data_IF_444336532115
#
_entry.id   IF_444336532115
#
_cell.length_a   1.000
_cell.length_b   1.000
_cell.length_c   1.000
_cell.angle_alpha   90.00
_cell.angle_beta   90.00
_cell.angle_gamma   90.00
#
_symmetry.space_group_name_H-M   'P 1'
#
loop_
_entity.id
_entity.type
_entity.pdbx_description
1 polymer ?
#
# COMPACT_ATOMS: atom_id res chain seq x y z
N UNK A 1 6.69 15.91 -5.41
CA UNK A 1 6.59 15.32 -4.40
C UNK A 1 7.64 14.32 -4.83
N UNK A 2 8.81 14.07 -4.64
CA UNK A 2 9.19 12.47 -4.83
C UNK A 2 8.66 11.39 -3.96
N UNK A 3 8.68 10.06 -4.91
CA UNK A 3 7.74 9.07 -4.47
C UNK A 3 8.32 7.75 -4.51
N UNK A 4 8.73 7.04 -3.26
CA UNK A 4 8.93 5.53 -3.53
C UNK A 4 7.74 4.87 -3.11
N UNK A 5 7.45 3.84 -3.57
CA UNK A 5 6.22 2.75 -3.37
C UNK A 5 6.35 1.44 -2.96
N UNK A 6 6.59 1.08 -2.11
CA UNK A 6 6.89 -0.47 -1.64
C UNK A 6 5.52 -0.92 -1.24
N UNK A 7 5.33 -1.98 -2.11
CA UNK A 7 3.72 -2.49 -2.16
C UNK A 7 4.08 -3.94 -2.74
N UNK A 8 2.74 -4.85 -2.56
CA UNK A 8 1.98 -6.27 -2.53
C UNK A 8 1.08 -6.52 -3.49
N UNK A 9 0.97 -5.95 -4.94
CA UNK A 9 -0.06 -6.15 -5.58
C UNK A 9 -0.91 -7.23 -6.14
N UNK A 10 -2.19 -7.50 -6.19
CA UNK A 10 -2.28 -8.37 -6.62
C UNK A 10 -3.85 -8.31 -7.84
N UNK A 11 -3.72 -7.16 -8.03
CA UNK A 11 -4.38 -6.81 -9.65
C UNK A 11 -4.76 -8.00 -10.84
N UNK A 12 -5.94 -8.43 -10.92
CA UNK A 12 -5.53 -9.75 -11.72
C UNK A 12 -5.15 -10.99 -11.59
N UNK A 13 -5.06 -10.59 -10.01
CA UNK A 13 -5.00 -12.03 -9.36
C UNK A 13 -6.34 -12.42 -8.70
N UNK A 14 -7.03 -13.45 -9.04
CA UNK A 14 -8.00 -14.12 -8.27
C UNK A 14 -7.94 -14.23 -6.74
N UNK A 15 -9.05 -13.57 -5.97
CA UNK A 15 -8.75 -13.56 -4.53
C UNK A 15 -7.83 -12.70 -3.97
N UNK A 16 -6.77 -11.90 -4.42
CA UNK A 16 -5.73 -11.36 -4.08
C UNK A 16 -6.35 -9.66 -3.73
N UNK A 17 -5.95 -9.07 -2.88
CA UNK A 17 -6.38 -7.47 -2.69
C UNK A 17 -5.88 -6.85 -4.06
N UNK A 18 -6.20 -6.13 -4.38
CA UNK A 18 -6.17 -4.69 -5.74
C UNK A 18 -5.59 -3.62 -5.01
N UNK A 19 -6.13 -3.00 -4.11
CA UNK A 19 -5.90 -1.67 -3.52
C UNK A 19 -4.31 -0.88 -3.51
N UNK A 20 -2.99 -1.97 -4.30
CA UNK A 20 -2.03 -1.34 -4.32
C UNK A 20 -2.24 -0.80 -5.27
N UNK A 21 -2.72 -1.51 -6.39
CA UNK A 21 -2.61 -1.16 -7.99
C UNK A 21 -3.79 0.37 -7.94
N UNK A 22 -4.26 0.44 -7.15
CA UNK A 22 -5.72 1.73 -7.06
C UNK A 22 -4.50 2.60 -6.94
N UNK A 23 -3.59 2.96 -5.84
CA UNK A 23 -2.53 4.06 -5.24
C UNK A 23 -1.44 3.56 -5.64
N UNK A 24 -1.30 2.68 -6.56
CA UNK A 24 0.14 3.15 -7.97
C UNK A 24 -0.76 4.03 -9.09
N UNK A 25 -1.91 3.71 -9.36
CA UNK A 25 -2.79 4.38 -10.23
C UNK A 25 -2.87 5.88 -10.00
N UNK A 26 -3.12 6.33 -8.65
CA UNK A 26 -3.32 7.09 -8.11
C UNK A 26 -2.16 8.28 -8.20
N UNK A 27 -0.66 7.21 -7.57
CA UNK A 27 0.44 8.28 -7.85
C UNK A 27 0.83 8.38 -9.51
N UNK A 28 0.38 7.66 -10.00
CA UNK A 28 0.90 7.45 -11.49
C UNK A 28 0.35 8.58 -12.30
N UNK A 29 -1.20 8.95 -11.73
CA UNK A 29 -2.07 9.83 -12.53
C UNK A 29 -2.01 11.35 -11.95
N UNK A 30 -1.59 11.45 -11.03
CA UNK A 30 -1.33 12.54 -9.93
C UNK A 30 0.09 13.29 -10.17
N UNK A 31 0.03 14.53 -11.31
CA UNK A 31 0.91 15.53 -11.83
C UNK A 31 1.71 16.38 -10.19
N UNK A 32 1.90 16.28 -9.10
CA UNK A 32 2.38 16.72 -8.01
C UNK A 32 3.09 15.33 -7.80
N UNK A 33 3.37 14.02 -8.07
CA UNK A 33 4.08 13.09 -7.90
C UNK A 33 4.67 12.73 -8.78
N UNK A 34 6.29 12.67 -8.48
CA UNK A 34 7.27 12.20 -8.94
C UNK A 34 7.30 10.53 -8.79
N UNK A 35 7.05 9.70 -8.92
CA UNK A 35 7.01 8.00 -8.61
C UNK A 35 8.32 7.68 -9.33
N UNK A 36 9.81 7.32 -8.14
CA UNK A 36 10.60 7.27 -8.90
C UNK A 36 10.92 5.77 -8.81
N UNK A 37 10.28 5.19 -7.60
CA UNK A 37 10.75 3.77 -7.84
C UNK A 37 9.44 3.27 -7.24
N UNK A 38 9.09 2.04 -7.83
CA UNK A 38 8.13 0.94 -7.08
C UNK A 38 9.00 -0.27 -6.63
N UNK A 39 8.70 -0.73 -5.07
CA UNK A 39 9.27 -2.05 -4.91
C UNK A 39 8.33 -3.03 -4.31
N UNK A 40 8.61 -4.20 -4.88
CA UNK A 40 7.88 -5.46 -4.28
C UNK A 40 8.11 -6.09 -3.33
N UNK A 41 6.73 -6.32 -2.05
CA UNK A 41 7.44 -7.25 -0.85
C UNK A 41 6.11 -8.22 -1.05
N UNK A 42 6.66 -9.83 -0.83
CA UNK A 42 5.82 -10.72 -0.52
C UNK A 42 4.24 -10.36 0.57
N UNK A 43 3.43 -10.50 0.63
CA UNK A 43 1.82 -9.86 0.65
C UNK A 43 0.71 -10.81 0.76
N UNK A 44 -0.03 -9.65 -0.37
CA UNK A 44 -1.65 -10.03 -0.79
C UNK A 44 -0.98 -11.11 -2.16
N UNK A 45 0.14 -11.05 -2.74
CA UNK A 45 0.68 -12.36 -3.49
C UNK A 45 1.96 -12.61 -3.23
N UNK A 46 2.73 -13.51 -3.58
CA UNK A 46 4.10 -14.00 -3.77
C UNK A 46 4.79 -12.92 -4.22
N UNK A 47 5.61 -12.27 -4.07
CA UNK A 47 7.10 -11.07 -4.69
C UNK A 47 6.88 -11.74 -5.78
N UNK A 48 6.94 -12.14 -6.79
CA UNK A 48 7.47 -12.69 -8.21
C UNK A 48 6.17 -12.25 -9.04
N UNK A 49 5.03 -12.98 -8.31
CA UNK A 49 3.65 -12.07 -8.59
C UNK A 49 3.15 -10.99 -8.78
N UNK A 50 3.33 -10.47 -7.55
CA UNK A 50 3.11 -8.99 -7.32
C UNK A 50 4.11 -8.16 -8.67
N UNK A 51 5.27 -8.68 -8.66
CA UNK A 51 6.24 -8.11 -9.51
C UNK A 51 5.54 -7.88 -10.72
N UNK A 52 5.47 -9.48 -11.29
CA UNK A 52 4.40 -9.28 -12.68
C UNK A 52 3.49 -8.38 -12.58
N UNK A 53 2.62 -8.69 -11.90
CA UNK A 53 1.33 -7.35 -11.16
C UNK A 53 1.63 -5.98 -11.86
N UNK A 54 2.61 -5.86 -10.70
CA UNK A 54 2.93 -3.91 -11.12
C UNK A 54 3.74 -4.12 -12.46
N UNK A 55 4.52 -4.73 -13.18
CA UNK A 55 5.16 -5.00 -14.54
C UNK A 55 4.22 -4.80 -15.48
N UNK A 56 3.00 -5.70 -15.70
CA UNK A 56 1.86 -5.71 -16.04
C UNK A 56 1.10 -4.31 -16.47
N UNK A 57 1.07 -3.53 -14.85
CA UNK A 57 0.16 -1.79 -15.31
C UNK A 57 1.35 -0.82 -15.80
N UNK A 58 2.85 -1.19 -15.31
CA UNK A 58 3.14 0.21 -16.20
C UNK A 58 3.37 -0.33 -17.55
N UNK A 59 3.68 -1.56 -17.95
CA UNK A 59 3.82 -2.17 -19.50
C UNK A 59 2.71 -1.46 -20.55
N UNK A 60 1.55 -1.71 -19.91
CA UNK A 60 0.25 -1.92 -20.23
C UNK A 60 -0.10 0.15 -20.40
N UNK A 61 0.49 1.05 -19.82
CA UNK A 61 0.98 2.19 -19.86
C UNK A 61 1.68 2.86 -20.64
N UNK A 62 2.83 2.01 -21.38
CA UNK A 62 3.83 2.47 -21.56
C UNK A 62 5.12 3.47 -21.06
N UNK A 63 5.12 3.30 -19.56
CA UNK A 63 6.04 3.82 -18.67
C UNK A 63 7.00 2.99 -18.10
N UNK A 64 8.35 4.20 -17.92
CA UNK A 64 9.42 3.68 -17.69
C UNK A 64 9.36 3.63 -16.76
N UNK A 65 9.30 3.20 -15.57
CA UNK A 65 9.04 3.14 -13.72
C UNK A 65 9.56 2.23 -13.20
N UNK A 66 11.12 2.37 -12.93
CA UNK A 66 12.05 1.25 -12.07
C UNK A 66 10.83 0.28 -11.74
N UNK A 67 11.26 -0.98 -11.51
CA UNK A 67 10.47 -1.82 -10.61
C UNK A 67 11.56 -2.94 -9.94
N UNK A 68 11.57 -2.90 -8.76
CA UNK A 68 12.79 -3.29 -7.69
C UNK A 68 11.58 -5.06 -7.04
N UNK A 69 11.94 -6.39 -7.40
CA UNK A 69 11.79 -7.28 -6.58
C UNK A 69 12.34 -7.45 -5.56
N UNK A 70 11.65 -7.83 -4.38
CA UNK A 70 11.79 -7.22 -2.82
C UNK A 70 11.82 -8.93 -2.28
N UNK A 71 11.57 -8.59 -1.14
CA UNK A 71 11.43 -10.06 -0.48
C UNK A 71 10.44 -10.81 -0.52
N UNK A 72 10.84 -12.17 -0.44
CA UNK A 72 9.76 -13.10 -0.47
C UNK A 72 8.87 -13.52 0.71
N UNK A 73 9.74 -13.59 2.15
CA UNK A 73 9.12 -13.89 3.21
C UNK A 73 9.34 -12.85 4.55
N UNK A 74 9.01 -12.58 5.28
CA UNK A 74 9.08 -11.97 6.41
C UNK A 74 10.26 -12.66 7.14
N UNK A 75 10.69 -11.12 7.71
CA UNK A 75 12.41 -11.43 8.74
C UNK A 75 11.69 -13.11 9.87
N UNK A 76 11.03 -13.08 10.34
CA UNK A 76 11.05 -14.71 10.95
C UNK A 76 9.82 -15.22 11.19
N UNK A 77 8.50 -14.60 11.12
CA UNK A 77 7.37 -15.70 10.73
C UNK A 77 7.40 -16.47 9.58
N UNK A 78 6.71 -17.20 9.36
CA UNK A 78 6.55 -18.58 8.50
C UNK A 78 6.02 -17.76 7.23
N UNK A 79 5.73 -18.06 6.07
CA UNK A 79 5.05 -17.19 5.16
C UNK A 79 3.81 -18.64 4.53
N UNK A 80 4.04 -19.63 5.19
CA UNK A 80 3.00 -20.94 4.95
C UNK A 80 1.82 -20.79 5.03
N UNK A 81 1.41 -20.37 6.41
CA UNK A 81 0.23 -20.21 6.77
C UNK A 81 -0.45 -18.89 5.94
N UNK A 82 0.26 -18.05 5.98
CA UNK A 82 -0.27 -16.91 5.13
C UNK A 82 -0.59 -17.32 3.94
N UNK A 83 -0.02 -17.75 3.34
CA UNK A 83 0.31 -18.25 1.84
C UNK A 83 -0.88 -19.18 1.02
N UNK A 84 -0.93 -20.09 2.32
CA UNK A 84 -2.60 -21.20 2.26
C UNK A 84 -3.95 -20.38 2.62
N UNK A 85 -3.80 -18.91 3.61
CA UNK A 85 -5.59 -18.02 3.22
C UNK A 85 -4.81 -17.60 2.21
N UNK A 86 -4.40 -16.57 1.90
CA UNK A 86 -4.28 -15.48 0.59
C UNK A 86 -4.21 -16.04 -0.78
N UNK A 87 -3.83 -17.49 -1.11
CA UNK A 87 -3.85 -17.72 -2.52
C UNK A 87 -4.78 -18.46 -2.69
N UNK A 88 -5.66 -19.25 -2.13
CA UNK A 88 -6.76 -19.87 -1.76
C UNK A 88 -7.76 -19.24 -1.41
N UNK A 89 -8.13 -18.24 -1.06
CA UNK A 89 -9.31 -17.30 -0.83
C UNK A 89 -10.47 -16.96 -1.73
N UNK A 90 -10.32 -17.08 -2.95
CA UNK A 90 -11.44 -17.14 -4.26
C UNK A 90 -12.06 -18.62 -4.54
N UNK A 91 -10.86 -19.34 -4.14
CA UNK A 91 -11.18 -20.92 -4.40
C UNK A 91 -11.96 -21.33 -3.36
N UNK A 92 -12.14 -21.10 -2.21
CA UNK A 92 -12.29 -21.59 -1.04
C UNK A 92 -13.54 -20.88 -0.80
N UNK A 93 -13.94 -20.07 -0.87
CA UNK A 93 -15.25 -19.43 -1.49
C UNK A 93 -16.28 -19.92 -2.13
N UNK A 94 -15.62 -20.37 -3.50
CA UNK A 94 -16.23 -20.53 -4.87
C UNK A 94 -16.60 -19.38 -5.67
N UNK A 95 -15.69 -18.61 -5.03
CA UNK A 95 -15.82 -17.33 -6.23
C UNK A 95 -14.48 -17.06 -6.92
N UNK A 96 -14.17 -17.89 -7.66
CA UNK A 96 -12.78 -17.81 -8.57
C UNK A 96 -13.61 -17.25 -9.99
N UNK A 97 -15.12 -17.47 -9.88
CA UNK A 97 -15.82 -17.68 -11.41
C UNK A 97 -15.82 -15.84 -11.79
N UNK A 98 -15.57 -15.03 -10.84
CA UNK A 98 -15.69 -13.30 -10.85
C UNK A 98 -14.46 -12.80 -11.51
N UNK A 99 -13.27 -14.12 -11.98
CA UNK A 99 -11.98 -13.50 -13.09
C UNK A 99 -12.45 -13.79 -14.16
N UNK A 100 -13.28 -14.43 -14.91
CA UNK A 100 -13.07 -15.50 -15.64
C UNK A 100 -12.83 -14.24 -17.01
N UNK A 101 -13.57 -13.49 -16.69
CA UNK A 101 -12.96 -12.17 -17.98
C UNK A 101 -11.75 -10.87 -17.50
N UNK A 102 -11.22 -11.28 -16.51
CA UNK A 102 -9.83 -10.91 -16.44
C UNK A 102 -8.79 -11.26 -16.79
N UNK A 103 -8.06 -11.23 -17.40
CA UNK A 103 -6.59 -11.21 -17.80
C UNK A 103 -5.86 -11.86 -16.68
N UNK A 104 -5.41 -12.82 -16.65
CA UNK A 104 -3.59 -12.73 -16.27
C UNK A 104 -2.67 -11.69 -15.82
N UNK A 105 -2.09 -11.36 -15.17
CA UNK A 105 -0.44 -10.79 -15.57
C UNK A 105 -0.23 -11.79 -16.13
N UNK A 106 1.13 -11.26 -17.11
CA UNK A 106 2.10 -12.30 -17.96
C UNK A 106 2.82 -12.23 -16.97
N UNK A 107 3.71 -13.45 -16.33
CA UNK A 107 5.03 -13.64 -15.74
C UNK A 107 6.15 -13.35 -16.48
N UNK A 108 6.85 -12.18 -15.07
CA UNK A 108 8.25 -11.65 -16.07
C UNK A 108 9.39 -12.21 -15.29
N UNK A 109 10.18 -12.53 -15.47
CA UNK A 109 11.54 -12.95 -14.99
C UNK A 109 12.01 -12.15 -14.15
N UNK A 110 12.04 -11.71 -13.01
CA UNK A 110 12.78 -10.67 -12.31
C UNK A 110 14.41 -11.23 -11.66
N UNK A 111 14.93 -9.88 -11.74
CA UNK A 111 16.03 -9.73 -11.53
C UNK A 111 16.62 -10.59 -9.73
N UNK A 112 17.91 -10.64 -8.87
CA UNK A 112 18.14 -10.62 -7.70
C UNK A 112 16.75 -9.41 -6.65
N UNK A 113 16.45 -10.42 -5.87
CA UNK A 113 15.72 -9.58 -4.65
C UNK A 113 16.90 -8.02 -4.15
N UNK A 114 16.14 -6.94 -4.90
CA UNK A 114 17.17 -6.05 -4.93
C UNK A 114 16.28 -4.73 -3.93
N UNK A 115 15.48 -4.74 -4.05
CA UNK A 115 14.61 -3.67 -3.92
C UNK A 115 14.97 -2.80 -2.27
N UNK A 116 15.57 -3.96 -1.11
CA UNK A 116 16.18 -2.95 -0.07
C UNK A 116 17.10 -2.07 0.05
N UNK A 117 18.14 -2.78 -1.13
CA UNK A 117 19.30 -1.79 -1.82
C UNK A 117 18.91 -0.47 -1.94
N UNK A 118 17.69 -1.13 -3.69
CA UNK A 118 17.28 0.47 -4.15
C UNK A 118 16.82 1.49 -3.21
N UNK A 119 15.89 0.92 -2.11
CA UNK A 119 15.21 1.97 -1.30
C UNK A 119 15.99 2.81 -0.62
N UNK A 120 16.88 2.12 0.45
CA UNK A 120 18.06 2.50 0.82
C UNK A 120 19.29 3.59 0.29
N UNK A 121 19.52 3.08 -1.20
CA UNK A 121 20.54 3.82 -1.48
C UNK A 121 19.94 4.73 -2.45
N UNK A 122 18.56 4.78 -2.99
CA UNK A 122 17.67 6.19 -3.19
C UNK A 122 17.29 7.51 -2.61
N UNK A 123 17.25 6.70 -0.94
CA UNK A 123 17.10 7.86 0.23
C UNK A 123 18.04 8.40 0.93
N UNK A 124 19.20 7.52 1.10
CA UNK A 124 20.24 8.07 1.51
C UNK A 124 20.90 9.28 0.34
N UNK A 125 20.97 8.78 -0.53
CA UNK A 125 21.79 9.94 -1.43
C UNK A 125 20.85 11.16 -1.94
N UNK A 126 19.41 10.98 -1.52
CA UNK A 126 18.74 12.34 -1.79
C UNK A 126 17.88 12.64 0.04
N UNK A 127 18.49 13.11 0.96
CA UNK A 127 18.10 13.02 2.76
C UNK A 127 17.43 14.44 2.05
N UNK A 128 16.04 14.10 3.01
CA UNK A 128 14.79 15.17 3.26
C UNK A 128 14.04 15.12 1.79
N UNK A 129 14.30 14.61 0.88
CA UNK A 129 13.20 14.81 -0.28
C UNK A 129 12.65 13.63 -0.69
N UNK A 130 12.90 12.19 -0.16
CA UNK A 130 11.87 11.24 -0.72
C UNK A 130 10.95 10.64 0.84
N UNK A 131 9.91 10.47 0.21
CA UNK A 131 9.06 10.09 0.58
C UNK A 131 8.75 8.85 0.15
N UNK A 132 8.62 7.85 1.51
CA UNK A 132 8.06 6.27 1.55
C UNK A 132 6.92 5.94 1.46
N UNK A 133 6.47 5.74 0.56
CA UNK A 133 4.59 4.87 1.23
C UNK A 133 4.68 3.77 0.69
N UNK A 134 4.63 3.09 2.14
CA UNK A 134 4.67 1.46 2.52
C UNK A 134 3.37 0.87 3.01
N UNK A 135 2.68 0.50 1.54
CA UNK A 135 1.59 -0.09 1.33
C UNK A 135 1.37 -1.75 1.60
N UNK A 136 2.58 -2.29 1.91
CA UNK A 136 2.58 -4.24 2.03
C UNK A 136 3.14 -4.17 3.28
N UNK A 137 3.85 -5.62 3.77
CA UNK A 137 4.90 -6.22 4.88
C UNK A 137 5.73 -4.96 4.70
N UNK A 138 6.27 -4.24 5.92
CA UNK A 138 7.45 -3.34 6.05
C UNK A 138 8.41 -4.10 5.99
N UNK A 139 9.43 -5.36 5.28
CA UNK A 139 10.02 -6.26 5.22
C UNK A 139 11.73 -5.47 4.87
N UNK A 140 11.24 -5.56 3.10
CA UNK A 140 11.81 -4.73 2.41
C UNK A 140 12.29 -3.30 3.12
N UNK A 141 11.53 -2.26 3.85
CA UNK A 141 12.00 -1.61 5.10
C UNK A 141 13.20 -1.78 6.19
N UNK A 142 12.83 -2.81 6.52
CA UNK A 142 13.59 -3.21 7.74
C UNK A 142 14.88 -3.66 6.85
N UNK A 143 15.16 -4.01 6.31
CA UNK A 143 16.47 -4.87 5.47
C UNK A 143 16.90 -3.52 5.08
N UNK A 144 16.17 -2.48 4.36
CA UNK A 144 17.20 -1.35 3.50
C UNK A 144 17.87 -0.22 4.93
N UNK A 145 17.07 -0.41 6.05
CA UNK A 145 17.49 0.33 7.24
C UNK A 145 18.66 -0.56 8.18
N UNK A 146 18.49 -1.68 7.81
CA UNK A 146 19.65 -2.62 8.32
C UNK A 146 21.06 -2.35 7.48
N UNK A 147 20.84 -2.35 5.87
CA UNK A 147 21.63 -2.29 4.74
C UNK A 147 22.28 -0.74 5.02
N UNK A 148 21.45 0.05 5.27
CA UNK A 148 21.39 1.35 5.53
C UNK A 148 21.09 2.55 6.74
N UNK A 149 22.30 1.98 7.68
CA UNK A 149 21.45 3.40 9.07
C UNK A 149 21.37 4.35 9.30
N UNK A 150 21.26 5.41 8.40
CA UNK A 150 21.24 6.55 8.06
C UNK A 150 20.18 6.66 7.90
N UNK A 151 19.63 5.59 7.25
CA UNK A 151 18.03 5.63 6.28
C UNK A 151 16.61 7.02 6.86
N UNK A 152 16.50 6.07 8.27
CA UNK A 152 15.63 6.74 9.27
C UNK A 152 15.46 8.01 9.32
N UNK A 153 16.85 9.12 9.25
CA UNK A 153 17.13 10.56 9.57
C UNK A 153 17.41 10.70 7.54
N UNK A 154 17.24 10.07 7.08
CA UNK A 154 17.50 10.46 5.41
C UNK A 154 16.13 10.83 4.99
N UNK A 155 15.42 10.23 4.89
CA UNK A 155 13.79 9.66 4.67
C UNK A 155 13.51 11.06 4.60
N UNK A 156 12.60 11.39 4.13
CA UNK A 156 11.69 13.00 4.50
C UNK A 156 10.70 12.49 5.78
N UNK A 157 9.69 11.41 4.73
CA UNK A 157 8.42 10.53 5.57
C UNK A 157 8.72 8.94 5.21
N UNK A 158 7.84 8.38 5.91
CA UNK A 158 7.51 7.28 6.08
C UNK A 158 5.95 6.71 5.83
N UNK A 159 5.00 6.73 5.36
CA UNK A 159 3.65 7.26 5.15
C UNK A 159 3.28 5.12 4.75
N UNK A 160 2.62 5.08 6.06
CA UNK A 160 2.42 3.52 6.36
C UNK A 160 1.08 3.25 5.68
N UNK A 161 0.49 1.98 5.20
CA UNK A 161 -0.90 1.67 5.50
C UNK A 161 -0.22 -0.13 6.14
N UNK A 162 -1.01 0.14 7.74
CA UNK A 162 -1.02 -1.30 8.49
C UNK A 162 -1.56 -0.50 9.64
N UNK A 163 -1.25 -2.03 10.75
CA UNK A 163 -2.01 -1.43 12.20
C UNK A 163 -3.27 -1.82 12.34
N UNK A 164 -3.31 -1.98 13.97
CA UNK A 164 -4.72 -2.00 14.20
C UNK A 164 -5.02 -2.17 15.31
N UNK A 165 -5.71 -0.67 16.04
CA UNK A 165 -5.97 -0.31 17.30
C UNK A 165 -7.58 -0.73 17.89
N UNK A 166 -8.73 -0.64 17.01
CA UNK A 166 -9.97 -0.74 18.01
C UNK A 166 -11.06 -0.97 16.43
N UNK A 167 -11.04 -1.60 15.65
CA UNK A 167 -11.82 -2.08 14.57
C UNK A 167 -12.66 -3.48 15.00
N UNK A 168 -13.76 -3.76 14.93
CA UNK A 168 -13.90 -5.16 15.76
C UNK A 168 -14.17 -6.08 14.59
N UNK A 169 -13.30 -6.97 14.86
CA UNK A 169 -13.09 -8.63 14.25
C UNK A 169 -11.86 -8.50 13.66
N UNK A 170 -11.22 -7.47 14.21
CA UNK A 170 -9.29 -7.54 13.69
C UNK A 170 -8.77 -7.28 14.71
N UNK A 171 -7.96 -8.37 15.47
CA UNK A 171 -6.77 -8.49 16.13
C UNK A 171 -5.64 -7.45 15.73
N UNK A 172 -5.56 -8.11 14.63
CA UNK A 172 -3.99 -7.68 13.89
C UNK A 172 -4.44 -7.35 12.41
N UNK A 173 -3.84 -6.38 11.99
CA UNK A 173 -3.84 -6.13 10.75
C UNK A 173 -2.80 -7.34 9.46
N UNK A 174 -3.16 -7.38 8.38
CA UNK A 174 -2.41 -8.14 7.71
C UNK A 174 -1.02 -8.01 7.35
N UNK A 175 -0.69 -6.80 7.28
CA UNK A 175 0.89 -5.88 6.69
C UNK A 175 1.68 -6.21 8.39
N UNK A 176 1.55 -5.85 8.93
CA UNK A 176 1.74 -6.06 10.30
C UNK A 176 2.13 -7.73 10.76
N UNK A 177 0.61 -8.24 10.88
CA UNK A 177 0.49 -9.57 10.91
C UNK A 177 1.43 -10.93 10.29
N UNK A 178 1.69 -9.94 9.21
CA UNK A 178 2.74 -10.83 8.11
C UNK A 178 4.02 -10.91 8.52
N UNK A 179 4.44 -9.91 8.95
CA UNK A 179 6.38 -9.46 9.22
C UNK A 179 5.93 -8.28 10.83
N UNK A 180 5.64 -8.56 11.93
CA UNK A 180 5.79 -8.08 12.88
C UNK A 180 6.76 -7.50 13.95
N UNK A 181 8.22 -8.38 13.57
CA UNK A 181 9.63 -7.56 13.61
C UNK A 181 10.27 -6.66 12.33
N UNK A 182 9.48 -6.80 11.72
CA UNK A 182 9.81 -5.66 10.11
C UNK A 182 8.94 -4.71 10.93
N UNK A 183 7.59 -4.21 11.33
CA UNK A 183 6.81 -3.10 12.11
C UNK A 183 7.62 -2.85 12.93
N UNK A 184 7.63 -3.41 13.67
CA UNK A 184 8.63 -3.18 14.92
C UNK A 184 9.85 -2.72 14.51
N UNK A 185 10.74 -2.48 13.73
CA UNK A 185 12.12 -1.87 13.85
C UNK A 185 11.89 -0.63 13.00
N UNK A 186 10.85 -0.69 11.64
CA UNK A 186 10.57 0.52 11.38
C UNK A 186 9.80 1.64 11.87
N UNK A 187 9.01 1.31 13.05
CA UNK A 187 8.02 2.16 14.05
C UNK A 187 8.60 2.70 14.63
N UNK A 188 9.84 2.26 15.32
CA UNK A 188 10.86 2.64 16.26
C UNK A 188 12.00 2.92 15.90
N UNK A 189 12.40 2.97 14.61
CA UNK A 189 13.48 3.66 14.07
C UNK A 189 13.71 5.26 14.19
N UNK A 190 12.73 5.62 14.78
CA UNK A 190 13.19 7.40 15.02
C UNK A 190 13.23 8.34 13.52
N UNK A 191 12.27 7.92 12.39
CA UNK A 191 12.09 8.13 11.00
C UNK A 191 10.80 9.36 11.68
N UNK A 192 10.32 10.21 10.50
CA UNK A 192 9.37 10.69 10.35
C UNK A 192 7.99 9.76 9.59
N UNK A 193 6.89 9.27 11.02
CA UNK A 193 6.43 7.92 10.26
C UNK A 193 4.94 9.02 10.14
N UNK A 194 3.59 8.62 9.42
CA UNK A 194 2.70 8.52 9.19
C UNK A 194 1.77 7.44 9.14
N UNK A 195 1.15 6.75 9.83
CA UNK A 195 0.10 5.84 10.20
C UNK A 195 -1.17 6.08 9.66
N UNK A 196 -1.70 4.72 8.58
CA UNK A 196 -3.13 4.55 8.29
C UNK A 196 -3.63 3.44 8.78
N UNK A 197 -4.09 3.24 10.35
CA UNK A 197 -4.63 2.10 10.91
C UNK A 197 -5.55 1.23 9.77
N UNK A 198 -6.29 0.60 10.08
CA UNK A 198 -7.26 -0.13 9.87
C UNK A 198 -8.49 0.35 10.35
N UNK A 199 -8.20 1.31 11.62
CA UNK A 199 -9.26 2.72 12.05
C UNK A 199 -9.73 3.17 11.62
N UNK A 200 -9.01 4.20 10.34
CA UNK A 200 -9.14 4.83 9.45
C UNK A 200 -9.49 4.18 7.95
N UNK A 201 -9.11 3.34 7.70
CA UNK A 201 -8.92 2.60 6.08
C UNK A 201 -10.46 2.29 6.19
N UNK A 202 -10.55 1.75 7.05
CA UNK A 202 -12.04 0.67 6.93
C UNK A 202 -13.43 1.92 7.32
N UNK A 203 -13.09 2.79 7.22
CA UNK A 203 -13.80 4.01 6.80
C UNK A 203 -14.22 4.42 5.24
N UNK A 204 -13.11 4.16 4.58
CA UNK A 204 -13.61 3.65 3.28
C UNK A 204 -14.00 3.36 2.20
N UNK A 205 -15.01 3.37 1.46
CA UNK A 205 -15.62 3.01 0.44
C UNK A 205 -15.61 2.99 -0.71
N UNK A 206 -15.39 1.95 -1.96
CA UNK A 206 -15.54 2.27 -3.13
C UNK A 206 -16.52 1.31 -3.52
N UNK A 207 -17.61 2.00 -4.09
CA UNK A 207 -18.83 0.77 -4.77
C UNK A 207 -18.57 0.85 -6.14
N UNK A 208 -19.12 -0.44 -6.87
CA UNK A 208 -19.57 -0.41 -8.41
C UNK A 208 -19.60 0.61 -9.08
N UNK A 209 -20.83 1.69 -8.62
CA UNK A 209 -21.52 2.82 -8.60
C UNK A 209 -20.53 3.82 -9.09
N UNK A 210 -19.01 4.07 -8.35
CA UNK A 210 -18.00 4.87 -8.33
C UNK A 210 -16.93 4.29 -9.11
N UNK A 211 -16.92 2.95 -9.24
CA UNK A 211 -15.89 2.20 -10.43
C UNK A 211 -16.41 2.77 -11.92
N UNK A 212 -18.13 2.80 -11.97
CA UNK A 212 -18.70 2.83 -13.80
C UNK A 212 -18.46 4.39 -13.36
N UNK A 213 -18.09 5.30 -12.63
CA UNK A 213 -17.54 7.04 -13.00
C UNK A 213 -16.26 6.35 -13.35
N UNK A 214 -15.25 6.35 -13.03
CA UNK A 214 -13.62 5.81 -13.44
C UNK A 214 -14.25 5.01 -15.04
N UNK A 215 -14.90 4.06 -15.12
CA UNK A 215 -15.10 3.77 -16.78
C UNK A 215 -15.45 4.74 -17.63
N UNK A 216 -16.29 5.85 -16.92
CA UNK A 216 -16.18 6.74 -18.49
C UNK A 216 -15.11 7.62 -18.97
N UNK A 217 -13.97 7.56 -18.10
CA UNK A 217 -12.83 8.09 -18.42
C UNK A 217 -12.12 7.24 -19.29
N UNK A 218 -12.23 7.82 -20.79
CA UNK A 218 -11.42 6.69 -21.98
C UNK A 218 -9.70 6.87 -22.08
N UNK A 219 -9.09 6.02 -21.14
CA UNK A 219 -7.89 6.31 -20.80
C UNK A 219 -7.46 4.51 -20.47
N UNK A 220 -6.19 4.00 -20.92
CA UNK A 220 -5.62 2.49 -20.67
C UNK A 220 -6.02 2.89 -18.75
N UNK A 221 -5.45 3.83 -18.08
CA UNK A 221 -5.45 3.29 -16.67
C UNK A 221 -7.04 2.92 -16.29
N UNK A 222 -7.80 3.80 -17.02
CA UNK A 222 -9.25 3.83 -16.43
C UNK A 222 -9.39 2.31 -16.48
N UNK A 223 -9.28 1.67 -18.24
CA UNK A 223 -9.43 0.47 -18.11
C UNK A 223 -9.00 -0.91 -17.78
N UNK A 224 -7.69 -0.83 -16.77
CA UNK A 224 -7.11 -1.57 -16.24
C UNK A 224 -8.04 -1.77 -15.27
N UNK A 225 -8.09 -0.50 -14.21
CA UNK A 225 -8.55 -0.57 -13.00
C UNK A 225 -9.70 -0.91 -13.22
N UNK A 226 -11.05 -0.61 -14.07
CA UNK A 226 -12.11 -1.27 -14.00
C UNK A 226 -12.29 -2.90 -14.28
N UNK A 227 -11.09 -3.30 -15.49
CA UNK A 227 -11.18 -4.83 -15.43
C UNK A 227 -10.50 -5.38 -13.91
N UNK A 228 -9.35 -5.25 -13.40
CA UNK A 228 -9.16 -5.57 -11.65
C UNK A 228 -10.04 -5.14 -10.87
N UNK A 229 -10.45 -3.65 -10.36
CA UNK A 229 -11.31 -3.88 -9.31
C UNK A 229 -12.73 -4.08 -9.00
N UNK A 230 -13.41 -4.54 -10.51
CA UNK A 230 -14.41 -5.02 -10.39
C UNK A 230 -14.57 -6.65 -10.23
N UNK A 231 -13.77 -7.45 -10.16
CA UNK A 231 -13.81 -8.56 -9.26
C UNK A 231 -14.39 -8.58 -7.98
N UNK A 232 -13.07 -8.18 -7.72
CA UNK A 232 -12.65 -7.67 -6.10
C UNK A 232 -13.67 -6.90 -5.43
N UNK A 233 -14.15 -6.05 -5.66
CA UNK A 233 -15.16 -5.09 -5.39
C UNK A 233 -16.82 -6.35 -5.22
N UNK A 234 -17.02 -7.06 -6.14
CA UNK A 234 -18.25 -8.23 -5.89
C UNK A 234 -17.43 -9.22 -5.16
N UNK A 235 -16.31 -9.55 -4.69
CA UNK A 235 -15.61 -10.65 -4.00
C UNK A 235 -15.70 -9.78 -2.39
N UNK A 236 -15.38 -8.66 -2.41
CA UNK A 236 -15.29 -8.12 -1.45
C UNK A 236 -16.82 -8.05 -0.88
N UNK A 237 -17.80 -7.52 -1.32
CA UNK A 237 -18.97 -7.69 -0.87
C UNK A 237 -19.64 -9.08 -0.70
N UNK A 238 -19.35 -10.07 -1.20
CA UNK A 238 -19.71 -11.21 -0.41
C UNK A 238 -18.79 -12.13 0.40
N UNK A 239 -17.85 -12.05 0.99
CA UNK A 239 -16.99 -12.40 1.52
C UNK A 239 -16.61 -11.54 2.91
N UNK A 240 -17.17 -10.27 3.02
CA UNK A 240 -17.02 -8.95 4.12
C UNK A 240 -18.48 -8.24 4.27
N UNK A 241 -19.21 -8.36 3.72
CA UNK A 241 -20.98 -8.00 3.77
C UNK A 241 -20.50 -6.62 3.46
N UNK A 242 -19.78 -5.99 3.17
CA UNK A 242 -19.74 -4.82 2.18
C UNK A 242 -20.45 -4.41 1.19
N UNK A 243 -20.86 -3.11 1.03
CA UNK A 243 -21.44 -2.62 0.20
C UNK A 243 -21.00 -2.32 -1.09
N UNK A 244 -19.56 -2.64 -0.86
CA UNK A 244 -18.20 -2.56 -2.15
C UNK A 244 -17.02 -2.89 -1.45
N UNK A 245 -15.67 -2.19 -1.83
CA UNK A 245 -14.57 -2.49 -1.14
C UNK A 245 -13.74 -1.59 -0.40
N UNK A 246 -13.36 -1.58 0.95
CA UNK A 246 -12.61 -0.45 1.29
C UNK A 246 -11.25 -0.12 0.36
N UNK A 247 -10.95 0.80 0.52
CA UNK A 247 -9.50 1.23 -0.22
C UNK A 247 -8.52 1.84 0.78
N UNK A 248 -7.79 0.70 1.34
CA UNK A 248 -7.11 1.44 2.45
C UNK A 248 -5.76 1.70 1.91
N UNK A 249 -5.24 1.53 0.90
CA UNK A 249 -3.45 1.74 0.38
C UNK A 249 -4.09 3.28 -0.69
N UNK A 250 -4.96 3.32 -1.39
CA UNK A 250 -5.14 4.56 -2.25
C UNK A 250 -5.45 5.37 -1.21
N UNK A 251 -5.95 5.88 -0.13
CA UNK A 251 -5.72 6.45 1.51
C UNK A 251 -4.63 7.36 1.72
N UNK A 252 -3.93 6.28 2.00
CA UNK A 252 -2.15 6.87 2.08
C UNK A 252 -1.74 8.02 0.49
N UNK A 253 -1.76 7.43 -0.57
CA UNK A 253 -1.74 8.42 -1.21
C UNK A 253 -2.47 9.56 -1.35
N UNK A 254 -4.09 9.56 -1.52
CA UNK A 254 -4.55 10.36 -1.87
C UNK A 254 -4.79 11.36 -0.44
N UNK A 255 -4.11 11.20 0.88
CA UNK A 255 -3.57 12.02 1.76
C UNK A 255 -2.19 12.82 1.75
N UNK A 256 -1.72 12.34 0.97
CA UNK A 256 -0.05 12.96 0.42
C UNK A 256 -0.72 14.37 -0.62
N UNK A 257 -1.92 13.67 -1.40
CA UNK A 257 -2.41 15.10 -2.12
C UNK A 257 -3.00 15.92 -1.02
N UNK A 258 -3.85 15.84 -0.40
CA UNK A 258 -4.78 16.75 0.24
C UNK A 258 -4.82 16.26 1.45
N UNK A 259 -3.76 17.16 2.70
CA UNK A 259 -4.41 16.31 3.96
C UNK A 259 -5.63 16.92 4.61
N UNK A 260 -6.36 17.41 4.00
CA UNK A 260 -7.49 17.96 4.53
C UNK A 260 -8.87 16.97 4.60
N UNK A 261 -8.03 15.69 3.95
CA UNK A 261 -9.33 14.69 3.97
C UNK A 261 -9.43 13.66 5.29
N UNK A 262 -8.48 14.16 5.71
CA UNK A 262 -8.36 13.18 7.15
C UNK A 262 -8.09 14.17 8.48
N UNK A 263 -8.23 13.38 9.59
CA UNK A 263 -8.35 13.90 11.08
C UNK A 263 -6.81 13.13 11.74
N UNK A 264 -5.80 13.65 12.30
CA UNK A 264 -4.85 13.13 12.84
C UNK A 264 -4.59 12.97 14.48
N UNK A 265 -3.82 12.26 14.72
CA UNK A 265 -3.45 12.22 16.23
C UNK A 265 -1.90 12.19 16.34
N UNK A 266 -0.96 12.29 17.70
CA UNK A 266 0.55 11.64 17.72
C UNK A 266 0.44 10.99 18.87
N UNK A 267 1.37 9.62 18.91
CA UNK A 267 1.12 8.59 19.72
C UNK A 267 2.71 7.99 19.70
N UNK A 268 3.07 7.15 20.33
CA UNK A 268 3.72 6.07 20.25
C UNK A 268 3.48 4.92 19.95
N UNK A 269 3.74 3.85 18.45
CA UNK A 269 3.11 3.31 18.19
C UNK A 269 4.33 1.69 18.24
N UNK A 270 3.99 0.69 18.59
CA UNK A 270 4.79 -0.75 18.55
C UNK A 270 3.72 -1.54 18.16
N UNK A 271 4.10 -2.96 18.01
CA UNK A 271 3.52 -3.92 17.59
C UNK A 271 4.32 -4.98 18.68
N UNK A 272 3.61 -6.03 19.25
CA UNK A 272 3.35 -6.86 19.81
C UNK A 272 4.18 -8.13 19.13
N UNK A 273 5.89 -8.23 20.09
CA UNK A 273 6.31 -9.67 19.39
C UNK A 273 5.95 -11.17 19.65
N UNK A 274 5.70 -10.81 20.92
CA UNK A 274 4.87 -12.11 21.81
C UNK A 274 3.99 -12.90 22.18
N UNK A 275 3.45 -13.45 22.73
CA UNK A 275 1.71 -14.41 22.69
C UNK A 275 1.42 -14.41 21.49
N UNK A 276 0.86 -15.83 22.17
CA UNK A 276 -0.01 -16.71 21.16
C UNK A 276 -1.00 -15.76 20.34
N UNK A 277 -2.12 -14.55 21.27
CA UNK A 277 -2.70 -14.03 20.68
C UNK A 277 -2.25 -12.49 20.50
N UNK A 278 -1.54 -11.92 21.06
CA UNK A 278 -1.52 -10.63 20.72
C UNK A 278 0.03 -10.48 20.02
N UNK A 279 0.59 -11.67 19.18
CA UNK A 279 1.74 -11.51 18.09
C UNK A 279 0.82 -11.03 16.88
N UNK A 280 1.91 -9.49 16.72
CA UNK A 280 1.45 -8.67 15.57
C UNK A 280 -0.13 -7.72 16.12
N UNK A 281 -0.20 -8.04 17.15
CA UNK A 281 -1.18 -6.89 17.19
C UNK A 281 -0.33 -5.47 17.26
N UNK A 282 -1.16 -4.47 17.04
CA UNK A 282 -0.62 -2.92 17.17
C UNK A 282 -0.95 -2.44 18.51
N UNK A 283 0.23 -1.72 19.17
CA UNK A 283 0.04 -1.04 20.45
C UNK A 283 -0.10 0.61 19.89
N UNK A 284 -0.61 1.65 20.84
CA UNK A 284 -0.52 2.84 20.85
C UNK A 284 -0.49 3.21 22.33
N UNK A 285 0.26 4.11 22.50
CA UNK A 285 0.17 5.12 23.76
C UNK A 285 0.97 6.24 24.21
N UNK A 286 0.89 6.63 24.86
CA UNK A 286 1.52 8.17 25.46
C UNK A 286 2.15 7.91 26.54
N UNK A 287 3.58 8.08 27.03
CA UNK A 287 3.95 7.76 28.26
C UNK A 287 3.30 8.34 29.68
N UNK A 288 3.25 9.68 29.18
CA UNK A 288 2.20 11.01 29.66
C UNK A 288 1.41 10.48 30.73
N UNK A 289 0.61 10.04 29.82
CA UNK A 289 -0.95 9.52 29.77
C UNK A 289 -1.08 8.39 30.03
N UNK A 290 -0.24 7.66 30.83
CA UNK A 290 -0.19 6.07 31.10
C UNK A 290 -0.50 6.18 32.93
N UNK A 291 -1.93 5.84 33.05
CA UNK A 291 -2.36 5.76 35.01
C UNK A 291 -1.59 4.49 35.12
N UNK A 292 -1.08 3.51 34.52
CA UNK A 292 0.20 2.48 35.07
C UNK A 292 0.99 2.50 34.17
N UNK A 293 2.27 2.69 34.87
CA UNK A 293 3.56 2.67 33.67
C UNK A 293 4.27 1.26 34.35
N UNK A 294 3.91 0.55 35.13
CA UNK A 294 4.71 -0.67 35.94
C UNK A 294 5.35 -1.49 34.69
N UNK A 295 6.58 -2.24 34.62
CA UNK A 295 6.97 -2.42 34.14
C UNK A 295 6.97 -2.41 32.55
N UNK A 296 6.32 -1.16 31.97
CA UNK A 296 6.50 -0.70 30.37
C UNK A 296 7.74 0.12 29.81
N UNK A 297 8.40 -0.20 29.39
CA UNK A 297 9.97 0.46 29.03
C UNK A 297 9.53 1.25 28.13
N UNK A 298 10.93 2.72 28.40
CA UNK A 298 10.80 3.47 27.94
C UNK A 298 10.50 2.91 26.32
N UNK A 299 10.04 4.35 25.48
CA UNK A 299 9.54 4.17 24.15
C UNK A 299 10.41 4.77 23.41
N UNK A 300 10.77 4.15 22.18
CA UNK A 300 12.19 4.06 21.44
C UNK A 300 11.10 4.91 20.49
N UNK A 301 12.16 5.29 18.95
CA UNK A 301 11.80 6.39 18.38
C UNK A 301 11.54 8.24 18.97
N UNK A 302 10.46 8.63 18.05
CA UNK A 302 9.52 9.38 18.17
C UNK A 302 8.08 9.48 17.98
N UNK A 303 6.80 10.15 18.50
CA UNK A 303 5.93 9.93 17.89
C UNK A 303 5.54 9.79 16.75
N UNK A 304 4.59 8.49 16.35
CA UNK A 304 4.38 8.54 15.40
C UNK A 304 3.07 9.84 14.42
N UNK A 305 2.42 10.25 13.65
CA UNK A 305 1.08 10.70 13.21
C UNK A 305 0.09 9.59 12.94
N UNK A 306 -0.85 9.71 13.73
CA UNK A 306 -2.02 8.51 13.18
C UNK A 306 -3.00 8.85 12.72
N UNK A 307 -3.81 8.03 11.34
CA UNK A 307 -4.91 9.09 10.65
C UNK A 307 -5.82 8.59 11.52
N UNK A 308 -6.99 9.51 11.73
CA UNK A 308 -8.03 9.05 12.22
C UNK A 308 -9.36 8.85 11.80
N UNK A 309 -9.98 9.68 11.24
CA UNK A 309 -11.29 9.92 10.61
C UNK A 309 -10.46 10.28 8.72
N UNK A 310 -11.88 9.70 7.85
CA UNK A 310 -11.32 10.34 6.49
C UNK A 310 -12.92 10.46 5.85
N UNK A 311 -13.21 12.09 5.39
CA UNK A 311 -14.00 12.26 4.22
C UNK A 311 -13.71 11.15 2.87
N UNK A 312 -14.69 10.30 3.11
CA UNK A 312 -14.74 9.02 1.88
C UNK A 312 -15.01 9.96 0.63
N UNK A 313 -15.71 10.91 0.66
CA UNK A 313 -16.03 11.72 -0.53
C UNK A 313 -15.10 12.56 -1.29
N UNK A 314 -14.72 13.45 -0.61
CA UNK A 314 -13.45 13.94 -0.85
C UNK A 314 -12.05 12.95 -1.52
N UNK A 315 -12.14 11.57 -0.71
CA UNK A 315 -10.66 10.79 -1.12
C UNK A 315 -11.47 10.42 -2.78
N UNK A 316 -12.88 9.93 -2.82
CA UNK A 316 -12.95 9.98 -4.27
C UNK A 316 -13.03 10.44 -5.43
N UNK A 317 -13.10 11.59 -4.69
CA UNK A 317 -13.08 12.84 -5.50
C UNK A 317 -11.67 13.00 -6.27
N UNK A 318 -10.81 13.28 -5.50
CA UNK A 318 -9.15 12.91 -5.32
C UNK A 318 -9.01 12.56 -6.23
N UNK A 319 -9.37 10.53 -6.55
CA UNK A 319 -9.06 10.18 -7.20
C UNK A 319 -9.65 10.00 -8.76
N UNK A 320 -11.06 10.45 -9.09
CA UNK A 320 -11.50 10.41 -9.87
C UNK A 320 -10.43 11.71 -10.82
N UNK A 321 -10.56 12.63 -9.90
CA UNK A 321 -10.04 13.77 -10.64
C UNK A 321 -8.63 14.02 -11.44
N UNK A 322 -7.38 13.04 -10.39
CA UNK A 322 -6.59 12.88 -10.87
C UNK A 322 -6.24 11.66 -12.56
N UNK A 323 -7.07 10.55 -12.43
CA UNK A 323 -7.51 9.46 -13.21
C UNK A 323 -7.75 10.49 -14.52
N UNK A 324 -8.67 11.26 -14.12
CA UNK A 324 -9.40 12.38 -15.12
C UNK A 324 -8.25 13.35 -16.03
N UNK A 325 -7.69 13.78 -15.36
CA UNK A 325 -6.39 14.59 -15.35
C UNK A 325 -5.39 14.14 -16.49
N UNK A 326 -5.19 12.67 -15.64
CA UNK A 326 -4.16 11.71 -16.79
C UNK A 326 -3.91 11.44 -18.06
N UNK A 327 -5.87 11.78 -18.64
CA UNK A 327 -6.06 11.72 -19.69
C UNK A 327 -6.01 12.55 -20.39
N UNK A 328 -6.37 14.19 -20.47
CA UNK A 328 -6.34 15.12 -21.08
C UNK A 328 -5.11 15.12 -21.20
N UNK A 329 -3.31 14.99 -20.46
CA UNK A 329 -2.28 15.19 -20.07
C UNK A 329 -1.88 14.03 -21.83
N UNK A 330 -2.53 12.82 -21.16
CA UNK A 330 -1.56 11.60 -22.93
C UNK A 330 -2.49 11.98 -24.09
N UNK A 331 -3.68 12.78 -24.62
CA UNK A 331 -4.25 13.06 -25.74
C UNK A 331 -3.12 14.28 -26.15
N UNK A 332 -3.22 15.08 -25.45
CA UNK A 332 -2.38 16.39 -25.65
C UNK A 332 -1.12 16.06 -26.23
N UNK A 333 -0.31 15.66 -25.07
CA UNK A 333 1.40 14.53 -25.55
C UNK A 333 1.27 14.07 -27.18
N UNK A 334 0.20 13.18 -27.27
CA UNK A 334 -0.07 12.78 -28.64
C UNK A 334 -0.10 13.54 -29.79
N UNK A 335 -1.19 14.38 -29.84
CA UNK A 335 -1.67 15.02 -30.65
C UNK A 335 -0.43 16.72 -30.74
N UNK A 336 0.11 16.44 -29.73
CA UNK A 336 1.59 17.59 -30.43
C UNK A 336 2.68 16.40 -30.82
N UNK A 337 2.60 15.47 -30.45
CA UNK A 337 3.72 14.56 -31.37
C UNK A 337 3.54 13.80 -32.89
N UNK A 338 2.15 13.99 -33.28
CA UNK A 338 1.45 13.24 -34.10
C UNK A 338 1.41 14.88 -35.12
N UNK A 339 2.02 16.13 -34.55
CA UNK A 339 1.93 17.31 -35.38
C UNK A 339 3.18 17.74 -35.24
N UNK A 340 3.99 16.97 -35.05
CA UNK A 340 5.61 17.26 -35.33
C UNK A 340 6.32 16.52 -36.36
N UNK A 341 5.56 14.94 -37.06
CA UNK A 341 5.88 14.10 -38.02
C UNK A 341 5.25 14.97 -39.37
#
# INVERSE_FOLDING_TARGET
MRLIIDCDPGNGVPGANVDDGLALALAIAAPEIALELVTIVAGNTPSEVGFSVAHDLVTRLGLNIPIMRGASQALVESAALWRDKLDNGAARNGLTALWHQTPLPPMVASNAPLAAHAIGELICNSPGEITLVAIGPLTNIAHAMQLYPQMASSVAEIAIMGGVFNVEGYLKDTNFGIDPEAAHVVLTSGANITLAPLDVTTQTQLLHQDLDKIAQIDSVLSRYLVETLRPWISYSMQTRQLPGCWVHDALVVAWLLDKSIVTTTSDYVDVALEGALTRGMTLRFSPENLRLNVGIPAPQGKPVKILQSVDNKKLLDIIYQSLSNFTYTQNNSSCRKAASE
#
